data_IF_125286192347
#
_entry.id   IF_125286192347
#
_cell.length_a   1.000
_cell.length_b   1.000
_cell.length_c   1.000
_cell.angle_alpha   90.00
_cell.angle_beta   90.00
_cell.angle_gamma   90.00
#
_symmetry.space_group_name_H-M   'P 1'
#
loop_
_entity.id
_entity.type
_entity.pdbx_description
1 polymer ?
#
# COMPACT_ATOMS: atom_id res chain seq x y z
N UNK A 1 -12.73 8.23 -15.68
CA UNK A 1 -11.01 7.54 -15.18
C UNK A 1 -11.18 6.86 -14.03
N UNK A 2 -10.56 5.34 -14.53
CA UNK A 2 -10.68 4.74 -12.98
C UNK A 2 -9.77 4.73 -12.47
N UNK A 3 -9.12 4.86 -11.13
CA UNK A 3 -7.62 4.42 -10.34
C UNK A 3 -8.04 3.30 -9.12
N UNK A 4 -7.55 1.81 -10.03
CA UNK A 4 -8.02 0.94 -8.78
C UNK A 4 -6.66 1.59 -7.52
N UNK A 5 -5.85 1.96 -7.57
CA UNK A 5 -4.92 2.16 -6.48
C UNK A 5 -5.61 3.42 -5.55
N UNK A 6 -6.31 3.71 -5.79
CA UNK A 6 -7.35 4.91 -4.74
C UNK A 6 -8.15 4.14 -3.86
N UNK A 7 -9.01 3.53 -5.37
CA UNK A 7 -10.10 2.41 -4.88
C UNK A 7 -9.76 1.76 -3.35
N UNK A 8 -8.12 1.27 -3.58
CA UNK A 8 -7.76 0.38 -2.32
C UNK A 8 -7.59 1.00 -0.87
N UNK A 9 -6.87 2.48 -1.60
CA UNK A 9 -6.09 2.49 -0.34
C UNK A 9 -7.71 3.51 0.50
N UNK A 10 -9.30 3.90 -0.23
CA UNK A 10 -10.08 4.56 -0.03
C UNK A 10 -11.03 3.36 0.99
N UNK A 11 -10.96 2.13 0.56
CA UNK A 11 -11.43 0.85 0.95
C UNK A 11 -10.56 1.04 2.39
N UNK A 12 -9.20 0.57 2.41
CA UNK A 12 -8.67 0.73 3.46
C UNK A 12 -8.86 2.15 4.71
N UNK A 13 -8.71 3.20 3.78
CA UNK A 13 -9.24 4.14 5.20
C UNK A 13 -9.96 4.42 5.88
N UNK A 14 -11.50 3.74 4.78
CA UNK A 14 -13.02 3.54 5.21
C UNK A 14 -13.16 2.57 6.40
N UNK A 15 -12.40 1.59 6.21
CA UNK A 15 -12.53 0.30 7.45
C UNK A 15 -11.95 0.59 8.58
N UNK A 16 -10.39 1.46 8.07
CA UNK A 16 -9.56 1.71 9.67
C UNK A 16 -10.90 3.16 9.91
N UNK A 17 -10.91 3.95 9.28
CA UNK A 17 -12.27 4.95 10.56
C UNK A 17 -13.15 4.33 10.94
N UNK A 18 -13.89 3.10 10.56
CA UNK A 18 -15.51 2.33 11.23
C UNK A 18 -15.05 1.42 12.11
N UNK A 19 -13.45 1.00 12.25
CA UNK A 19 -12.54 0.28 12.98
C UNK A 19 -13.34 -1.31 12.88
N UNK A 20 -13.49 -1.63 11.44
CA UNK A 20 -13.47 -2.83 11.22
C UNK A 20 -12.11 -3.34 11.67
N UNK A 21 -12.64 -4.77 11.72
CA UNK A 21 -11.22 -5.67 11.79
C UNK A 21 -11.11 -6.35 10.03
N UNK A 22 -11.90 -6.71 9.54
CA UNK A 22 -11.64 -7.26 8.11
C UNK A 22 -12.04 -6.41 7.31
N UNK A 23 -11.54 -6.30 6.02
CA UNK A 23 -11.88 -5.14 5.13
C UNK A 23 -11.73 -6.06 3.73
N UNK A 24 -12.62 -6.50 2.75
CA UNK A 24 -12.41 -6.96 1.32
C UNK A 24 -12.45 -6.03 0.25
N UNK A 25 -11.50 -6.48 -0.35
CA UNK A 25 -11.40 -5.59 -1.69
C UNK A 25 -10.89 -6.59 -2.84
N UNK A 26 -11.61 -6.07 -4.20
CA UNK A 26 -11.42 -7.09 -5.61
C UNK A 26 -10.11 -6.96 -5.58
N UNK A 27 -9.50 -8.24 -6.00
CA UNK A 27 -7.82 -8.30 -6.38
C UNK A 27 -7.20 -7.40 -7.31
N UNK A 28 -6.50 -7.62 -8.14
CA UNK A 28 -5.28 -6.94 -8.99
C UNK A 28 -3.89 -8.03 -8.33
N UNK A 29 -2.86 -8.14 -9.48
CA UNK A 29 -1.68 -8.34 -9.13
C UNK A 29 -1.00 -7.26 -8.14
N UNK A 30 -1.05 -5.85 -9.07
CA UNK A 30 -0.79 -4.73 -8.39
C UNK A 30 -1.29 -4.65 -6.48
N UNK A 31 -2.56 -4.84 -6.16
CA UNK A 31 -2.81 -4.30 -5.38
C UNK A 31 -2.31 -5.77 -4.41
N UNK A 32 -2.47 -7.04 -4.66
CA UNK A 32 -1.85 -8.02 -4.33
C UNK A 32 -0.46 -7.92 -3.78
N UNK A 33 0.37 -7.41 -4.63
CA UNK A 33 1.96 -6.69 -4.39
C UNK A 33 2.15 -5.32 -2.99
N UNK A 34 1.09 -4.82 -3.20
CA UNK A 34 0.65 -3.40 -1.98
C UNK A 34 0.51 -4.32 -1.05
N UNK A 35 -0.42 -5.49 -0.86
CA UNK A 35 -1.01 -5.65 0.62
C UNK A 35 0.45 -6.55 1.15
N UNK A 36 1.33 -7.50 0.00
CA UNK A 36 2.26 -7.94 0.67
C UNK A 36 3.47 -7.18 1.78
N UNK A 37 3.64 -5.79 0.98
CA UNK A 37 4.23 -4.56 1.60
C UNK A 37 3.98 -4.60 2.77
N UNK A 38 2.40 -4.15 2.87
CA UNK A 38 1.81 -3.52 4.21
C UNK A 38 1.95 -4.46 5.46
N UNK A 39 2.02 -5.97 4.96
CA UNK A 39 2.26 -6.98 5.91
C UNK A 39 3.66 -6.78 6.10
N UNK A 40 4.26 -7.32 5.46
CA UNK A 40 5.68 -7.26 5.72
C UNK A 40 6.19 -6.30 6.51
N UNK A 41 5.78 -5.23 6.07
CA UNK A 41 6.26 -3.52 7.07
C UNK A 41 5.92 -3.45 8.22
N UNK A 42 4.33 -4.68 8.79
CA UNK A 42 4.22 -4.60 9.78
C UNK A 42 2.68 -3.41 9.53
N UNK A 43 2.08 -3.16 8.51
CA UNK A 43 1.21 -2.33 8.84
C UNK A 43 -0.11 -2.83 8.74
N UNK A 44 -0.38 -4.08 8.62
CA UNK A 44 -1.43 -4.67 8.46
C UNK A 44 -1.22 -6.44 9.58
N UNK A 45 -2.19 -6.90 9.95
CA UNK A 45 -2.19 -7.93 11.08
C UNK A 45 -1.89 -9.29 9.88
N UNK A 46 -2.56 -9.90 8.85
CA UNK A 46 -2.37 -10.70 8.09
C UNK A 46 -3.31 -10.48 6.15
N UNK A 47 -3.15 -11.02 5.51
CA UNK A 47 -3.75 -11.05 4.42
C UNK A 47 -4.49 -12.09 4.00
N UNK A 48 -5.55 -12.71 3.28
CA UNK A 48 -5.62 -13.95 2.70
C UNK A 48 -5.83 -13.47 1.03
N UNK A 49 -5.37 -13.80 -0.01
CA UNK A 49 -5.90 -14.02 -1.29
C UNK A 49 -7.18 -15.51 -1.70
N UNK A 50 -8.22 -14.64 -2.19
CA UNK A 50 -9.40 -15.75 -2.31
C UNK A 50 -9.84 -15.55 -4.02
N UNK A 51 -9.92 -16.72 -4.09
CA UNK A 51 -10.66 -16.99 -5.91
C UNK A 51 -11.91 -17.08 -5.90
N UNK A 52 -12.45 -15.99 -5.95
CA UNK A 52 -13.73 -16.65 -6.10
C UNK A 52 -14.44 -15.38 -7.17
N UNK A 53 -15.27 -15.37 -8.26
CA UNK A 53 -15.39 -15.05 -9.38
C UNK A 53 -14.12 -14.42 -10.40
N UNK A 54 -14.27 -13.82 -11.29
CA UNK A 54 -13.27 -14.03 -12.34
C UNK A 54 -12.03 -13.10 -11.50
N UNK A 55 -12.49 -12.51 -10.94
CA UNK A 55 -11.27 -11.55 -10.10
C UNK A 55 -10.58 -11.85 -9.02
N UNK A 56 -11.50 -12.83 -7.90
CA UNK A 56 -10.86 -12.83 -6.82
C UNK A 56 -10.73 -11.68 -5.91
N UNK A 57 -10.76 -11.56 -4.62
CA UNK A 57 -10.89 -11.14 -3.72
C UNK A 57 -9.63 -10.87 -2.10
N UNK A 58 -9.43 -10.06 -2.13
CA UNK A 58 -7.94 -9.77 -1.05
C UNK A 58 -8.65 -9.41 0.54
N UNK A 59 -8.77 -10.14 1.16
CA UNK A 59 -9.14 -10.29 2.58
C UNK A 59 -7.93 -9.68 3.98
N UNK A 60 -8.05 -8.18 4.33
CA UNK A 60 -6.97 -7.61 4.71
C UNK A 60 -7.02 -7.45 6.33
N UNK A 61 -6.98 -8.54 7.59
CA UNK A 61 -6.44 -8.04 8.62
C UNK A 61 -6.12 -7.23 9.24
N UNK A 62 -6.66 -5.94 9.53
CA UNK A 62 -6.15 -4.41 9.80
C UNK A 62 -5.56 -4.86 11.59
N UNK A 63 -4.93 -4.36 11.83
CA UNK A 63 -3.66 -3.97 12.88
C UNK A 63 -4.28 -3.03 13.72
N UNK A 64 -4.26 -3.44 14.95
CA UNK A 64 -4.67 -2.56 16.09
C UNK A 64 -3.82 -2.73 17.24
N UNK A 65 -4.02 -1.41 18.06
CA UNK A 65 -2.81 -1.03 19.21
C UNK A 65 -4.20 -1.72 20.42
N UNK A 66 -3.52 -2.84 21.12
CA UNK A 66 -4.38 -3.60 21.55
C UNK A 66 -5.11 -3.04 23.38
N UNK A 67 -4.20 -1.48 23.58
CA UNK A 67 -4.82 -0.94 24.82
C UNK A 67 -5.88 0.04 24.21
N UNK A 68 -4.75 0.59 23.04
CA UNK A 68 -5.26 2.44 22.60
C UNK A 68 -6.27 2.04 21.18
N UNK A 69 -6.52 0.94 20.86
CA UNK A 69 -7.29 0.82 19.88
C UNK A 69 -7.01 1.59 18.65
N UNK A 70 -5.70 2.29 18.28
CA UNK A 70 -5.56 2.78 17.58
C UNK A 70 -4.84 1.84 16.34
N UNK A 71 -5.02 2.12 14.92
CA UNK A 71 -4.88 1.28 13.69
C UNK A 71 -3.25 1.53 13.33
N UNK A 72 -2.51 0.41 12.97
CA UNK A 72 -0.79 0.74 12.93
C UNK A 72 -0.78 1.97 11.51
N UNK A 73 -1.81 1.65 10.97
CA UNK A 73 -1.86 2.89 9.54
C UNK A 73 -2.59 4.24 10.21
N UNK A 74 -1.76 4.81 10.01
CA UNK A 74 -1.72 6.37 10.03
C UNK A 74 -2.31 7.23 8.87
N UNK A 75 -1.85 6.90 7.99
CA UNK A 75 -2.04 7.71 6.51
C UNK A 75 -1.81 7.22 5.56
N UNK A 76 -2.58 6.92 4.33
CA UNK A 76 -2.52 6.59 3.07
C UNK A 76 -2.59 7.52 2.29
N UNK A 77 -1.55 7.90 1.28
CA UNK A 77 -1.86 9.37 0.54
C UNK A 77 -1.25 8.84 -0.99
N UNK A 78 -1.95 8.60 -2.15
CA UNK A 78 -1.95 8.44 -3.52
C UNK A 78 -1.32 9.51 -3.98
N UNK A 79 0.23 9.38 -4.65
CA UNK A 79 0.83 10.31 -5.55
C UNK A 79 0.45 9.78 -6.34
N UNK A 80 0.85 9.15 -7.31
CA UNK A 80 1.01 8.57 -8.64
C UNK A 80 -0.45 8.89 -9.11
N UNK A 81 -1.03 9.47 -10.02
CA UNK A 81 -2.72 9.26 -10.60
C UNK A 81 -2.67 8.74 -12.04
N UNK A 82 -3.50 8.26 -12.48
CA UNK A 82 -3.97 8.34 -13.86
C UNK A 82 -3.72 9.76 -14.61
N UNK A 83 -3.90 10.51 -13.78
CA UNK A 83 -4.34 11.98 -14.45
C UNK A 83 -2.79 12.31 -14.53
N UNK A 84 -1.52 12.09 -13.46
CA UNK A 84 -0.59 12.51 -13.29
C UNK A 84 0.06 11.79 -12.81
N UNK A 85 1.25 11.03 -13.33
CA UNK A 85 2.15 9.66 -12.96
C UNK A 85 3.07 10.81 -12.04
N UNK A 86 3.63 10.61 -11.40
CA UNK A 86 4.72 10.84 -10.62
C UNK A 86 6.14 9.60 -10.64
N UNK A 87 7.15 9.87 -11.05
CA UNK A 87 8.00 8.82 -11.16
C UNK A 87 9.55 9.71 -10.56
N UNK A 88 10.01 8.66 -10.08
CA UNK A 88 11.36 9.51 -9.35
C UNK A 88 12.88 8.39 -9.90
N UNK A 89 14.25 8.95 -9.36
CA UNK A 89 15.44 8.13 -9.75
C UNK A 89 15.63 7.54 -8.58
N UNK A 90 16.41 6.95 -8.70
CA UNK A 90 17.24 6.09 -7.00
C UNK A 90 17.66 6.82 -5.96
N UNK A 91 17.88 8.41 -6.59
CA UNK A 91 18.95 9.04 -6.16
C UNK A 91 18.27 10.30 -5.37
N UNK A 92 16.73 10.33 -6.23
CA UNK A 92 16.01 11.53 -5.45
C UNK A 92 14.54 10.83 -4.67
N UNK A 93 14.87 9.56 -4.43
CA UNK A 93 13.89 8.42 -3.52
C UNK A 93 13.20 9.74 -2.59
N UNK A 94 11.84 9.02 -2.45
CA UNK A 94 11.60 10.04 -1.57
C UNK A 94 11.65 9.96 -0.14
N UNK A 95 11.46 10.11 0.88
CA UNK A 95 11.21 9.45 2.49
C UNK A 95 10.36 10.33 3.29
N UNK A 96 9.43 9.73 3.62
CA UNK A 96 7.89 9.12 4.38
C UNK A 96 8.75 10.12 5.66
N UNK A 97 8.26 10.84 6.62
CA UNK A 97 8.39 10.65 7.82
C UNK A 97 10.30 10.55 7.98
N UNK A 98 11.08 10.77 7.76
CA UNK A 98 12.41 10.87 7.75
C UNK A 98 12.84 9.14 8.32
N UNK A 99 11.86 8.18 6.66
CA UNK A 99 12.24 7.22 7.06
C UNK A 99 11.37 6.03 8.06
N UNK A 100 10.54 6.64 8.85
CA UNK A 100 9.56 5.76 9.80
C UNK A 100 8.38 5.35 9.06
N UNK A 101 8.29 5.79 7.93
CA UNK A 101 6.96 5.60 6.90
C UNK A 101 7.93 4.83 5.55
N UNK A 102 6.82 4.12 4.25
CA UNK A 102 7.02 3.88 3.55
C UNK A 102 6.66 5.06 2.07
N UNK A 103 7.34 4.75 0.90
CA UNK A 103 6.78 4.73 -0.54
C UNK A 103 6.43 3.78 -1.28
N UNK A 104 5.91 3.36 -1.63
CA UNK A 104 5.18 2.18 -2.59
C UNK A 104 5.89 2.74 -3.88
N UNK A 105 6.67 1.90 -4.52
CA UNK A 105 7.49 1.85 -5.90
C UNK A 105 7.79 1.11 -6.75
N UNK A 106 6.67 1.28 -7.56
CA UNK A 106 6.64 0.54 -9.04
C UNK A 106 7.75 0.26 -9.86
N UNK A 107 8.71 -0.70 -9.83
CA UNK A 107 9.91 -0.59 -10.61
C UNK A 107 9.78 -1.74 -11.36
N UNK A 108 10.93 -1.73 -12.28
CA UNK A 108 11.24 -2.71 -13.57
C UNK A 108 11.08 -3.96 -13.14
N UNK A 109 11.22 -4.09 -11.49
CA UNK A 109 12.20 -5.56 -10.93
C UNK A 109 10.54 -5.80 -9.99
N UNK A 110 9.55 -5.20 -10.14
CA UNK A 110 8.17 -5.00 -8.97
C UNK A 110 8.31 -4.55 -8.55
N UNK A 111 7.18 -3.99 -7.51
CA UNK A 111 6.48 -3.20 -6.47
C UNK A 111 7.52 -3.41 -5.21
N UNK A 112 7.73 -2.56 -4.76
CA UNK A 112 8.70 -2.52 -3.76
C UNK A 112 8.59 -1.36 -2.93
N UNK A 113 9.08 -0.86 -1.83
CA UNK A 113 9.38 0.20 -0.77
C UNK A 113 10.44 1.26 -1.17
N UNK A 114 10.58 2.27 -1.32
CA UNK A 114 11.59 3.73 -0.87
C UNK A 114 12.97 2.91 -0.61
N UNK A 115 13.20 2.24 0.23
CA UNK A 115 14.38 1.80 0.73
C UNK A 115 14.86 0.59 -0.24
N UNK A 116 13.93 -0.38 -0.66
CA UNK A 116 14.61 -1.42 -1.47
C UNK A 116 14.83 -1.04 -2.81
N UNK A 117 13.97 -0.33 -3.57
CA UNK A 117 14.40 0.59 -4.74
C UNK A 117 15.70 1.36 -4.44
N UNK A 118 15.74 1.93 -3.60
CA UNK A 118 16.89 2.44 -3.16
C UNK A 118 18.37 2.01 -3.47
N UNK A 119 18.38 0.63 -2.49
CA UNK A 119 19.41 -0.58 -2.47
C UNK A 119 19.86 -1.09 -3.54
N UNK A 120 18.90 -1.16 -4.62
CA UNK A 120 19.08 -1.86 -6.00
C UNK A 120 19.08 -0.77 -7.06
N UNK A 121 19.52 0.52 -6.39
CA UNK A 121 19.59 1.43 -7.32
C UNK A 121 18.95 1.58 -8.41
N UNK A 122 17.77 1.60 -8.10
CA UNK A 122 16.41 1.59 -9.41
C UNK A 122 15.57 2.43 -9.12
N UNK A 123 15.04 3.51 -9.84
CA UNK A 123 13.97 4.15 -9.93
C UNK A 123 12.73 3.47 -10.47
N UNK A 124 11.78 4.04 -10.30
CA UNK A 124 10.16 3.84 -10.69
C UNK A 124 9.29 4.69 -10.32
N UNK A 125 7.60 4.38 -10.73
CA UNK A 125 6.36 5.26 -10.28
C UNK A 125 6.64 5.29 -8.66
N UNK A 126 5.89 6.20 -8.38
CA UNK A 126 5.85 6.41 -6.49
C UNK A 126 4.35 6.40 -6.56
N UNK A 127 3.89 4.92 -6.32
CA UNK A 127 2.35 4.88 -6.07
C UNK A 127 1.48 5.70 -5.21
N UNK A 128 2.26 5.39 -3.81
CA UNK A 128 1.45 5.79 -2.76
C UNK A 128 2.37 5.83 -1.38
N UNK A 129 2.27 6.63 0.26
CA UNK A 129 2.65 6.74 0.81
C UNK A 129 2.11 6.30 2.18
N UNK A 130 2.60 5.24 3.03
CA UNK A 130 1.70 4.88 3.71
C UNK A 130 2.93 5.10 5.55
N UNK A 131 2.22 5.62 6.23
CA UNK A 131 2.62 6.25 7.71
C UNK A 131 1.57 5.70 8.47
#
# INVERSE_FOLDING_TARGET
MTDPIADYLTRLRNAIQAKHRIVEIPASNLKKDITKILFEKGYILNYKFVEDGPQGTIKIALKYDTVNKVNAIKKLQRVSTPGMRKYTGYKDMPRVINGLGIAVISTSKGVMTDKEASTLKIGGEVLCYVY
#
